data_IF_022415316240
#
_entry.id   IF_022415316240
#
_cell.length_a   1.000
_cell.length_b   1.000
_cell.length_c   1.000
_cell.angle_alpha   90.00
_cell.angle_beta   90.00
_cell.angle_gamma   90.00
#
_symmetry.space_group_name_H-M   'P 1'
#
loop_
_entity.id
_entity.type
_entity.pdbx_description
1 polymer ?
#
# COMPACT_ATOMS: atom_id res chain seq x y z
N UNK A 1 44.49 -58.99 5.08
CA UNK A 1 44.88 -57.89 5.68
C UNK A 1 44.53 -56.69 4.73
N UNK A 2 42.99 -56.12 4.49
CA UNK A 2 43.36 -54.84 4.44
C UNK A 2 42.06 -53.77 4.33
N UNK A 3 41.70 -53.34 5.44
CA UNK A 3 40.31 -52.42 5.30
C UNK A 3 40.24 -51.31 4.54
N UNK A 4 39.06 -51.34 3.99
CA UNK A 4 38.52 -50.08 3.36
C UNK A 4 37.90 -49.79 4.49
N UNK A 5 37.83 -48.47 4.63
CA UNK A 5 37.26 -47.82 5.59
C UNK A 5 36.25 -46.90 5.27
N UNK A 6 35.22 -47.31 5.91
CA UNK A 6 33.74 -46.54 6.02
C UNK A 6 33.86 -45.56 6.04
N UNK A 7 33.87 -44.58 4.78
CA UNK A 7 33.68 -43.00 5.64
C UNK A 7 32.46 -42.84 5.90
N UNK A 8 32.81 -42.62 7.38
CA UNK A 8 31.59 -42.04 8.44
C UNK A 8 30.76 -40.65 7.53
N UNK A 9 29.66 -41.10 6.78
CA UNK A 9 28.60 -39.85 6.52
C UNK A 9 28.28 -38.87 7.81
N UNK A 10 29.48 -38.24 8.32
CA UNK A 10 28.97 -36.85 9.25
C UNK A 10 27.81 -36.78 8.83
N UNK A 11 26.19 -37.30 9.55
CA UNK A 11 24.67 -36.83 9.65
C UNK A 11 25.54 -35.46 10.43
N UNK A 12 25.10 -34.40 9.23
CA UNK A 12 24.78 -32.94 9.62
C UNK A 12 23.32 -33.14 10.10
N UNK A 13 23.30 -33.00 11.32
CA UNK A 13 21.94 -32.62 12.16
C UNK A 13 20.73 -31.87 10.98
N UNK A 14 20.02 -32.98 10.51
CA UNK A 14 19.23 -32.14 9.74
C UNK A 14 18.41 -31.39 10.78
N UNK A 15 17.99 -29.60 10.48
CA UNK A 15 18.05 -28.75 11.00
C UNK A 15 16.35 -29.09 11.03
N UNK A 16 15.44 -28.39 12.23
CA UNK A 16 14.16 -29.50 12.00
C UNK A 16 13.40 -27.99 11.25
N UNK A 17 12.56 -28.80 10.04
CA UNK A 17 11.77 -27.97 9.55
C UNK A 17 11.19 -26.57 9.57
N UNK A 18 10.81 -26.94 11.19
CA UNK A 18 9.75 -25.79 11.78
C UNK A 18 11.43 -24.56 11.82
N UNK A 19 12.00 -24.53 12.18
CA UNK A 19 13.55 -23.52 12.45
C UNK A 19 13.38 -23.42 10.70
N UNK A 20 13.52 -24.24 9.78
CA UNK A 20 13.52 -23.53 8.18
C UNK A 20 12.18 -22.75 7.78
N UNK A 21 11.26 -22.87 8.15
CA UNK A 21 10.32 -22.34 8.42
C UNK A 21 10.63 -20.61 8.72
N UNK A 22 10.90 -20.50 10.28
CA UNK A 22 11.05 -19.47 10.80
C UNK A 22 11.80 -18.37 10.38
N UNK A 23 13.04 -19.14 9.73
CA UNK A 23 14.30 -18.48 8.79
C UNK A 23 13.87 -18.13 7.82
N UNK A 24 13.27 -18.88 6.97
CA UNK A 24 12.84 -18.39 5.83
C UNK A 24 11.70 -17.24 5.82
N UNK A 25 10.67 -17.44 6.59
CA UNK A 25 9.62 -16.43 7.45
C UNK A 25 10.01 -14.60 7.10
N UNK A 26 11.63 -14.97 7.96
CA UNK A 26 11.78 -13.50 8.34
C UNK A 26 13.04 -13.02 6.81
N UNK A 27 13.49 -14.00 5.73
CA UNK A 27 14.17 -13.31 5.18
C UNK A 27 12.94 -12.24 3.93
N UNK A 28 13.70 -11.50 3.49
CA UNK A 28 12.55 -10.55 2.42
C UNK A 28 12.17 -11.71 0.89
N UNK A 29 11.08 -11.38 0.49
CA UNK A 29 10.11 -12.53 -0.28
C UNK A 29 10.87 -13.10 -2.00
N UNK A 30 11.95 -11.93 -1.89
CA UNK A 30 12.66 -12.50 -3.25
C UNK A 30 13.63 -13.55 -2.52
N UNK A 31 14.38 -13.47 -1.23
CA UNK A 31 15.02 -14.13 -1.06
C UNK A 31 14.40 -16.08 -0.95
N UNK A 32 12.87 -15.82 -0.69
CA UNK A 32 12.28 -17.34 -0.05
C UNK A 32 11.87 -17.23 -1.81
N UNK A 33 11.83 -16.31 -2.91
CA UNK A 33 11.33 -17.21 -3.99
C UNK A 33 12.82 -17.68 -4.56
N UNK A 34 13.88 -17.32 -4.24
CA UNK A 34 15.10 -17.89 -5.00
C UNK A 34 15.28 -19.40 -4.29
N UNK A 35 15.27 -19.40 -2.72
CA UNK A 35 14.89 -20.64 -2.76
C UNK A 35 14.13 -21.74 -2.69
N UNK A 36 12.98 -21.31 -3.27
CA UNK A 36 12.10 -22.66 -3.92
C UNK A 36 13.17 -23.14 -5.25
N UNK A 37 13.83 -22.44 -5.60
CA UNK A 37 14.96 -23.22 -6.55
C UNK A 37 15.88 -24.20 -6.02
N UNK A 38 16.03 -23.89 -4.80
CA UNK A 38 17.22 -24.92 -4.24
C UNK A 38 17.02 -26.17 -3.85
N UNK A 39 15.66 -26.66 -3.45
CA UNK A 39 15.68 -28.27 -3.44
C UNK A 39 13.77 -28.47 -2.89
N UNK A 40 13.50 -29.76 -3.52
CA UNK A 40 12.25 -29.71 -3.55
C UNK A 40 11.56 -30.43 -2.43
N UNK A 41 12.30 -29.85 -1.29
CA UNK A 41 11.38 -30.14 -0.14
C UNK A 41 11.14 -28.83 0.52
N UNK A 42 11.96 -27.57 0.12
CA UNK A 42 11.91 -26.26 0.68
C UNK A 42 10.87 -25.83 -0.76
N UNK A 43 10.51 -26.16 -1.75
CA UNK A 43 9.63 -26.26 -3.02
C UNK A 43 8.52 -26.20 -2.13
N UNK A 44 8.69 -26.96 -1.67
CA UNK A 44 7.42 -27.78 -1.47
C UNK A 44 6.89 -27.50 -0.58
N UNK A 45 8.11 -26.99 0.71
CA UNK A 45 7.05 -25.93 2.09
C UNK A 45 6.75 -24.78 2.10
N UNK A 46 7.52 -23.57 1.18
CA UNK A 46 7.30 -22.65 0.80
C UNK A 46 5.87 -22.32 0.22
N UNK A 47 5.49 -23.21 -0.75
CA UNK A 47 4.19 -23.64 -1.52
C UNK A 47 2.84 -23.88 -0.19
N UNK A 48 2.97 -24.17 0.89
CA UNK A 48 2.30 -24.24 1.85
C UNK A 48 1.28 -23.29 2.41
N UNK A 49 0.29 -23.37 2.85
CA UNK A 49 -1.02 -22.02 2.68
C UNK A 49 -0.24 -21.79 4.63
N UNK A 50 0.08 -22.90 5.54
CA UNK A 50 0.64 -22.08 6.77
C UNK A 50 1.51 -21.82 6.55
N UNK A 51 2.76 -22.01 5.47
CA UNK A 51 4.38 -20.75 5.49
C UNK A 51 3.65 -19.62 5.17
N UNK A 52 2.82 -19.38 4.16
CA UNK A 52 2.37 -18.12 3.61
C UNK A 52 1.91 -17.28 4.50
N UNK A 53 1.27 -17.71 5.56
CA UNK A 53 0.20 -16.91 6.50
C UNK A 53 1.41 -16.85 7.38
N UNK A 54 2.48 -17.91 8.12
CA UNK A 54 3.51 -17.37 9.10
C UNK A 54 4.34 -16.17 8.11
N UNK A 55 4.54 -16.06 7.09
CA UNK A 55 5.19 -15.03 6.39
C UNK A 55 4.53 -13.78 6.42
N UNK A 56 3.41 -13.86 6.05
CA UNK A 56 2.04 -12.47 6.14
C UNK A 56 2.41 -12.17 7.47
N UNK A 57 1.96 -12.80 8.29
CA UNK A 57 2.44 -12.59 10.04
C UNK A 57 4.00 -11.81 10.43
N UNK A 58 4.76 -12.42 9.81
CA UNK A 58 6.00 -11.78 10.40
C UNK A 58 6.18 -10.50 9.68
N UNK A 59 5.95 -10.54 8.29
CA UNK A 59 5.49 -9.37 7.03
C UNK A 59 5.14 -8.16 7.88
N UNK A 60 4.19 -8.16 8.48
CA UNK A 60 3.38 -7.12 9.37
C UNK A 60 4.23 -6.43 10.57
N UNK A 61 5.09 -7.65 11.22
CA UNK A 61 5.80 -7.14 12.66
C UNK A 61 6.93 -6.74 12.01
N UNK A 62 7.35 -6.84 11.20
CA UNK A 62 8.94 -6.50 10.45
C UNK A 62 8.70 -4.70 10.32
N UNK A 63 10.54 -4.06 10.26
CA UNK A 63 10.48 -2.79 9.85
C UNK A 63 9.58 -2.16 8.47
N UNK A 64 8.62 -2.22 8.34
CA UNK A 64 7.36 -2.47 7.19
C UNK A 64 8.58 -1.52 5.49
N UNK A 65 8.22 -2.12 4.39
CA UNK A 65 8.94 -1.25 3.27
C UNK A 65 8.54 0.14 2.77
N UNK A 66 9.41 0.93 1.99
CA UNK A 66 8.99 1.65 0.99
C UNK A 66 8.49 1.21 -0.10
N UNK A 67 7.24 1.14 -1.06
CA UNK A 67 7.06 0.65 -2.34
C UNK A 67 6.62 2.14 -2.78
N UNK A 68 7.74 1.42 -4.21
CA UNK A 68 7.59 2.85 -5.24
C UNK A 68 6.63 1.95 -6.40
N UNK A 69 5.23 2.69 -7.08
CA UNK A 69 4.48 2.15 -7.86
C UNK A 69 4.66 2.92 -9.21
N UNK A 70 5.54 3.14 -10.37
CA UNK A 70 5.23 3.59 -11.27
C UNK A 70 5.23 3.26 -13.26
N UNK A 71 4.40 3.80 -13.86
CA UNK A 71 4.13 3.65 -15.42
C UNK A 71 5.14 4.06 -15.98
N UNK A 72 5.76 2.96 -16.91
CA UNK A 72 6.49 2.97 -18.06
C UNK A 72 6.51 2.48 -19.15
N UNK A 73 6.44 2.66 -20.48
CA UNK A 73 6.41 2.04 -21.63
C UNK A 73 5.42 0.94 -21.10
N UNK A 74 4.36 1.11 -21.03
CA UNK A 74 3.04 0.08 -20.74
C UNK A 74 3.21 -1.06 -19.99
N UNK A 75 3.99 -0.48 -19.08
CA UNK A 75 4.67 -1.38 -18.03
C UNK A 75 4.48 -0.96 -16.47
N UNK A 76 3.40 -1.54 -15.26
CA UNK A 76 4.46 -0.91 -14.07
C UNK A 76 4.99 -1.66 -13.65
N UNK A 77 6.08 -1.01 -12.80
CA UNK A 77 7.37 -1.27 -12.13
C UNK A 77 6.76 -0.95 -10.40
N UNK A 78 7.32 -2.35 -9.89
CA UNK A 78 7.21 -1.83 -8.60
C UNK A 78 8.48 -2.07 -8.27
N UNK A 79 8.95 -1.24 -6.81
CA UNK A 79 10.48 -1.06 -6.47
C UNK A 79 10.00 -0.98 -5.03
N UNK A 80 10.64 -2.06 -3.87
CA UNK A 80 10.52 -2.06 -2.43
C UNK A 80 11.64 -2.05 -2.09
N UNK A 81 11.66 -1.07 -0.72
CA UNK A 81 12.99 -0.61 0.30
C UNK A 81 12.91 -0.69 1.55
N UNK A 82 13.71 -1.45 1.84
CA UNK A 82 13.66 -1.66 3.95
C UNK A 82 13.72 0.14 4.21
N UNK A 83 13.36 0.63 5.23
CA UNK A 83 12.87 1.69 6.03
C UNK A 83 14.61 2.18 6.21
N UNK A 84 14.85 2.86 6.16
CA UNK A 84 16.36 2.90 7.00
C UNK A 84 15.90 3.16 8.51
N UNK A 85 17.12 2.59 9.54
CA UNK A 85 16.50 2.74 10.68
C UNK A 85 17.18 3.98 11.34
N UNK A 86 18.40 4.21 11.11
CA UNK A 86 18.66 6.08 11.11
C UNK A 86 19.34 6.77 9.83
N UNK A 87 18.28 7.21 8.78
CA UNK A 87 18.49 8.12 8.32
C UNK A 87 19.45 9.12 8.30
N UNK A 88 21.09 9.10 8.12
CA UNK A 88 21.54 10.33 8.39
C UNK A 88 21.38 11.48 6.80
N UNK A 89 22.09 12.35 7.01
CA UNK A 89 21.92 13.34 5.68
C UNK A 89 23.05 12.65 4.49
N UNK A 90 22.30 12.87 3.88
CA UNK A 90 23.25 12.20 2.37
C UNK A 90 23.57 10.94 2.50
N UNK A 91 22.87 9.63 3.18
CA UNK A 91 22.59 8.35 2.87
C UNK A 91 21.98 8.19 1.61
N UNK A 92 22.69 7.21 1.03
CA UNK A 92 21.97 6.61 -0.57
C UNK A 92 21.31 4.63 0.06
N UNK A 93 20.63 4.55 -0.98
CA UNK A 93 19.74 3.52 -0.71
C UNK A 93 19.53 2.81 -2.35
N UNK A 94 19.86 1.85 -2.09
CA UNK A 94 19.70 0.99 -3.70
C UNK A 94 18.46 0.61 -3.72
N UNK A 95 17.60 0.49 -4.49
CA UNK A 95 15.95 0.09 -4.16
C UNK A 95 16.34 -1.68 -5.11
N UNK A 96 15.39 -2.11 -4.28
CA UNK A 96 15.62 -3.79 -4.90
C UNK A 96 15.18 -3.64 -6.42
N UNK A 97 15.24 -4.77 -7.55
CA UNK A 97 15.39 -4.96 -8.56
C UNK A 97 13.77 -5.18 -8.77
N UNK A 98 12.90 -4.47 -9.79
CA UNK A 98 11.83 -4.17 -9.22
C UNK A 98 11.26 -5.35 -9.90
N UNK A 99 9.62 -5.88 -10.17
CA UNK A 99 9.20 -6.44 -10.07
C UNK A 99 8.42 -6.00 -11.27
N UNK A 100 7.83 -6.39 -12.70
CA UNK A 100 7.09 -5.57 -13.57
C UNK A 100 6.00 -6.93 -14.26
N UNK A 101 4.62 -6.12 -14.54
CA UNK A 101 4.13 -6.39 -15.39
C UNK A 101 3.49 -5.29 -16.07
N UNK A 102 2.69 -5.92 -17.34
CA UNK A 102 1.58 -5.16 -18.22
C UNK A 102 0.55 -4.73 -17.89
N UNK A 103 0.07 -3.42 -18.41
CA UNK A 103 -0.89 -3.04 -18.14
C UNK A 103 -1.63 -3.15 -19.24
N UNK A 104 -2.60 -3.12 -19.89
CA UNK A 104 -3.68 -3.13 -20.60
C UNK A 104 -3.97 -1.91 -21.56
N UNK A 105 -3.55 -0.83 -20.47
CA UNK A 105 -3.67 0.54 -20.91
C UNK A 105 -2.66 1.59 -20.84
N UNK A 106 -1.96 2.38 -21.51
CA UNK A 106 -1.15 3.52 -21.26
C UNK A 106 -1.99 4.81 -20.43
N UNK A 107 -1.55 4.64 -19.35
CA UNK A 107 -2.71 6.06 -18.73
C UNK A 107 -1.91 7.53 -18.93
N UNK A 108 -3.05 8.28 -18.42
CA UNK A 108 -2.32 9.77 -18.53
C UNK A 108 -1.63 10.01 -17.44
N UNK A 109 -0.32 10.94 -17.84
CA UNK A 109 0.32 11.14 -16.44
C UNK A 109 -0.08 11.79 -15.26
N UNK A 110 -1.42 12.43 -15.59
CA UNK A 110 -1.68 13.33 -14.56
C UNK A 110 -2.87 12.84 -13.47
N UNK A 111 -3.24 11.55 -13.94
CA UNK A 111 -4.07 10.14 -13.38
C UNK A 111 -3.47 9.28 -12.55
N UNK A 112 -2.12 9.18 -12.63
CA UNK A 112 -1.69 8.06 -12.27
C UNK A 112 -1.75 7.63 -10.65
N UNK A 113 -1.28 8.39 -9.71
CA UNK A 113 -1.10 8.04 -8.69
C UNK A 113 -3.00 8.21 -7.50
N UNK A 114 -3.58 8.28 -8.50
CA UNK A 114 -5.08 8.52 -7.78
C UNK A 114 -6.40 7.21 -8.49
N UNK A 115 -5.62 6.34 -8.80
CA UNK A 115 -5.49 4.72 -9.44
C UNK A 115 -5.78 4.28 -8.33
N UNK A 116 -4.86 4.34 -7.36
CA UNK A 116 -4.00 3.34 -6.81
C UNK A 116 -4.68 3.51 -4.91
N UNK A 117 -5.57 2.82 -4.67
CA UNK A 117 -5.31 2.43 -3.00
C UNK A 117 -4.05 2.21 -2.29
N UNK A 118 -4.42 2.77 -1.00
CA UNK A 118 -3.75 2.33 0.03
C UNK A 118 -3.02 0.87 0.39
N UNK A 119 -1.99 0.24 0.11
CA UNK A 119 -1.36 -1.39 0.48
C UNK A 119 -2.02 -1.85 1.51
N UNK A 120 -2.71 -3.08 1.31
CA UNK A 120 -3.31 -3.42 2.39
C UNK A 120 -2.73 -4.73 2.68
N UNK A 121 -1.83 -5.60 3.62
CA UNK A 121 -1.67 -6.90 3.57
C UNK A 121 -0.49 -7.49 2.46
N UNK A 122 0.25 -6.55 1.88
CA UNK A 122 0.85 -6.89 0.60
C UNK A 122 0.26 -7.06 -0.59
N UNK A 123 -0.86 -6.37 -0.67
CA UNK A 123 -2.00 -6.27 -1.84
C UNK A 123 -2.06 -4.79 -2.86
N UNK A 124 -1.94 -4.34 -3.79
CA UNK A 124 -2.49 -3.24 -3.67
C UNK A 124 -3.63 -3.32 -4.89
N UNK A 125 -4.52 -2.67 -4.51
CA UNK A 125 -6.05 -2.29 -5.48
C UNK A 125 -6.11 -1.54 -6.50
N UNK A 126 -6.15 -1.23 -7.44
CA UNK A 126 -6.38 -0.26 -8.55
C UNK A 126 -7.01 -0.27 -9.52
N UNK A 127 -7.62 0.97 -10.08
CA UNK A 127 -8.80 1.32 -11.25
C UNK A 127 -7.81 0.88 -12.39
N UNK A 128 -8.18 0.14 -13.74
CA UNK A 128 -7.90 -0.20 -14.94
C UNK A 128 -8.53 0.21 -16.03
N UNK A 129 -8.10 0.34 -17.12
CA UNK A 129 -9.86 -0.19 -18.33
C UNK A 129 -9.88 -1.68 -18.10
N UNK A 130 -10.46 -2.03 -18.88
CA UNK A 130 -11.39 -3.63 -19.16
C UNK A 130 -10.36 -3.58 -20.39
N UNK A 131 -10.19 -4.97 -21.14
CA UNK A 131 -9.82 -5.60 -22.10
C UNK A 131 -10.16 -4.73 -23.61
N UNK A 132 -11.37 -4.17 -23.63
CA UNK A 132 -12.35 -3.82 -24.43
C UNK A 132 -11.84 -2.30 -24.45
N UNK A 133 -11.28 -1.85 -23.63
CA UNK A 133 -11.30 -0.26 -23.22
C UNK A 133 -12.40 0.66 -23.08
N UNK A 134 -13.34 0.11 -22.66
CA UNK A 134 -14.72 0.60 -23.28
C UNK A 134 -15.07 1.20 -21.46
N UNK A 135 -14.57 0.32 -20.27
CA UNK A 135 -14.91 0.59 -18.66
C UNK A 135 -13.64 0.20 -17.79
N UNK A 136 -13.91 1.32 -16.29
CA UNK A 136 -13.32 1.05 -15.70
C UNK A 136 -13.40 -0.35 -14.77
N UNK A 137 -12.57 -1.28 -14.25
CA UNK A 137 -12.20 -2.26 -13.40
C UNK A 137 -11.74 -2.27 -12.46
N UNK A 138 -11.61 -3.10 -11.05
CA UNK A 138 -10.63 -3.18 -10.39
C UNK A 138 -9.69 -3.78 -10.17
N UNK A 139 -8.56 -3.88 -10.33
CA UNK A 139 -7.48 -4.74 -10.38
C UNK A 139 -7.09 -5.23 -8.87
N UNK A 140 -6.63 -6.39 -8.20
CA UNK A 140 -5.91 -6.52 -7.27
C UNK A 140 -4.61 -7.21 -7.87
N UNK A 141 -3.13 -6.55 -7.52
CA UNK A 141 -1.75 -6.85 -7.96
C UNK A 141 -1.31 -7.09 -6.42
N UNK A 142 -0.15 -8.12 -6.55
CA UNK A 142 0.77 -8.63 -5.73
C UNK A 142 1.92 -7.74 -6.33
N UNK A 143 2.52 -6.91 -5.73
CA UNK A 143 3.64 -6.65 -6.09
C UNK A 143 4.67 -7.37 -6.04
N UNK A 144 5.15 -8.14 -5.14
CA UNK A 144 5.64 -9.18 -4.92
C UNK A 144 6.30 -9.87 -6.15
N UNK A 145 5.02 -10.83 -6.36
CA UNK A 145 4.73 -11.78 -7.47
C UNK A 145 4.49 -11.39 -9.23
N UNK A 146 4.18 -10.09 -9.18
CA UNK A 146 4.08 -9.53 -10.08
C UNK A 146 2.49 -9.84 -10.73
N UNK A 147 2.28 -11.08 -10.13
CA UNK A 147 -0.06 -11.43 -10.39
C UNK A 147 -0.86 -9.93 -10.36
N UNK A 148 -1.31 -10.69 -11.37
CA UNK A 148 -2.88 -9.88 -11.03
C UNK A 148 -4.22 -10.05 -11.27
N UNK A 149 -5.44 -9.92 -10.36
CA UNK A 149 -6.59 -10.03 -10.90
C UNK A 149 -7.48 -9.39 -11.06
N UNK A 150 -8.03 -9.10 -12.23
CA UNK A 150 -9.39 -8.42 -12.35
C UNK A 150 -10.64 -8.89 -11.55
N UNK A 151 -10.99 -7.88 -10.98
CA UNK A 151 -12.43 -8.36 -10.36
C UNK A 151 -13.55 -8.02 -11.19
N UNK A 152 -14.92 -8.55 -11.57
CA UNK A 152 -15.79 -8.75 -12.11
C UNK A 152 -16.08 -7.23 -11.53
N UNK A 153 -16.94 -6.93 -13.12
CA UNK A 153 -17.87 -5.20 -13.23
C UNK A 153 -18.91 -5.54 -11.97
N UNK A 154 -18.65 -4.01 -11.48
CA UNK A 154 -20.06 -3.13 -10.78
C UNK A 154 -20.62 -2.90 -11.39
N UNK A 155 -22.33 -3.75 -11.79
CA UNK A 155 -22.96 -3.06 -12.28
C UNK A 155 -23.92 -1.67 -11.62
N UNK A 156 -23.30 -1.04 -11.98
CA UNK A 156 -23.89 0.38 -11.86
C UNK A 156 -24.66 0.92 -12.44
N UNK A 157 -26.30 0.87 -11.83
CA UNK A 157 -27.35 1.66 -12.68
C UNK A 157 -27.00 2.67 -13.07
N UNK A 158 -26.27 3.21 -13.30
CA UNK A 158 -26.04 4.95 -14.29
C UNK A 158 -24.67 4.71 -14.98
N UNK A 159 -24.24 3.63 -14.84
CA UNK A 159 -22.67 3.79 -15.79
C UNK A 159 -21.57 4.07 -14.73
N UNK A 160 -21.66 5.17 -13.74
CA UNK A 160 -20.90 5.78 -13.09
C UNK A 160 -19.65 4.95 -12.34
N UNK A 161 -18.38 5.76 -12.56
CA UNK A 161 -17.35 4.86 -12.57
C UNK A 161 -17.12 4.36 -10.72
N UNK A 162 -16.61 3.74 -10.48
CA UNK A 162 -16.36 3.37 -8.95
C UNK A 162 -15.12 2.90 -8.47
N UNK A 163 -14.50 3.51 -7.25
CA UNK A 163 -13.53 3.76 -6.47
C UNK A 163 -13.76 3.06 -5.90
N UNK A 164 -12.29 1.76 -6.10
CA UNK A 164 -12.33 1.04 -4.88
C UNK A 164 -11.27 1.00 -3.33
N UNK A 165 -11.40 0.28 -2.78
CA UNK A 165 -10.47 0.31 -1.67
C UNK A 165 -10.41 -0.53 -0.80
N UNK A 166 -9.22 -1.17 -0.17
CA UNK A 166 -9.05 -2.30 -0.21
C UNK A 166 -8.86 -2.42 1.50
N UNK A 167 -9.83 -3.26 2.37
CA UNK A 167 -9.85 -3.61 3.38
C UNK A 167 -9.09 -4.83 4.10
N UNK A 168 -8.41 -5.41 4.88
CA UNK A 168 -8.49 -6.44 5.56
C UNK A 168 -9.17 -6.57 6.98
N UNK A 169 -9.97 -7.47 7.09
CA UNK A 169 -10.65 -8.18 8.35
C UNK A 169 -9.49 -9.15 9.30
N UNK A 170 -9.21 -8.70 10.39
CA UNK A 170 -8.34 -9.66 11.12
C UNK A 170 -8.78 -10.77 12.02
N UNK A 171 -10.29 -10.77 12.05
CA UNK A 171 -11.03 -11.82 12.66
C UNK A 171 -11.59 -13.02 11.65
N UNK A 172 -11.65 -12.85 10.75
CA UNK A 172 -11.82 -14.13 9.52
C UNK A 172 -10.58 -13.95 8.55
N UNK A 173 -9.77 -13.20 8.86
CA UNK A 173 -8.47 -13.31 7.83
C UNK A 173 -8.34 -13.26 6.52
N UNK A 174 -9.75 -11.89 6.18
CA UNK A 174 -10.18 -12.17 4.68
C UNK A 174 -10.17 -10.78 4.26
N UNK A 175 -9.53 -10.57 3.02
CA UNK A 175 -9.45 -9.28 2.16
C UNK A 175 -11.04 -8.70 1.73
N UNK A 176 -11.61 -8.01 1.99
CA UNK A 176 -12.40 -7.21 0.96
C UNK A 176 -12.43 -5.87 0.38
N UNK A 177 -13.03 -5.72 -0.53
CA UNK A 177 -12.55 -4.52 -1.85
C UNK A 177 -14.11 -3.99 -1.43
N UNK A 178 -14.29 -2.66 -0.83
CA UNK A 178 -15.74 -1.80 -0.63
C UNK A 178 -15.08 -0.81 -2.16
N UNK A 179 -16.12 -0.96 -3.27
CA UNK A 179 -16.02 0.03 -4.31
C UNK A 179 -17.25 1.31 -3.71
N UNK A 180 -16.88 1.78 -4.16
CA UNK A 180 -17.92 3.25 -3.99
C UNK A 180 -18.15 3.92 -5.03
N UNK A 181 -19.61 4.38 -5.14
CA UNK A 181 -19.93 4.79 -6.81
C UNK A 181 -19.23 6.71 -6.82
N UNK A 182 -18.85 7.16 -7.55
CA UNK A 182 -18.04 8.56 -8.20
C UNK A 182 -19.14 9.58 -8.35
N UNK A 183 -20.34 9.48 -7.85
CA UNK A 183 -21.60 10.47 -8.10
C UNK A 183 -21.40 11.40 -6.72
N UNK A 184 -21.38 10.49 -5.92
CA UNK A 184 -21.30 11.69 -4.28
C UNK A 184 -23.00 11.08 -4.42
N UNK A 185 -24.07 11.14 -4.89
CA UNK A 185 -25.21 11.11 -4.95
C UNK A 185 -26.01 9.61 -4.43
N UNK A 186 -25.17 8.56 -4.57
CA UNK A 186 -25.09 7.24 -4.37
C UNK A 186 -25.60 6.87 -3.32
N UNK A 187 -26.44 6.23 -2.68
CA UNK A 187 -26.76 5.34 -1.45
C UNK A 187 -26.53 4.27 -1.31
N UNK A 188 -25.82 4.05 -2.53
CA UNK A 188 -25.57 2.41 -2.69
C UNK A 188 -23.81 2.06 -2.49
N UNK A 189 -23.32 0.85 -2.25
CA UNK A 189 -21.89 0.91 -2.91
C UNK A 189 -22.14 -0.83 -2.45
N UNK A 190 -20.86 -0.75 -3.23
CA UNK A 190 -20.52 -2.39 -3.32
C UNK A 190 -19.42 -2.92 -2.65
N UNK A 191 -19.84 -4.16 -2.38
CA UNK A 191 -18.36 -4.92 -1.25
C UNK A 191 -18.41 -6.21 -1.71
N UNK A 192 -16.46 -6.66 -2.28
CA UNK A 192 -16.45 -7.91 -2.55
C UNK A 192 -15.33 -8.69 -1.36
N UNK A 193 -15.50 -10.17 -0.54
CA UNK A 193 -14.90 -10.63 -0.28
C UNK A 193 -13.73 -11.71 -1.05
N UNK A 194 -12.28 -11.39 -1.26
CA UNK A 194 -11.45 -12.43 -2.15
C UNK A 194 -11.55 -14.14 -2.09
N UNK A 195 -11.72 -14.16 -0.44
CA UNK A 195 -11.47 -15.66 -0.11
C UNK A 195 -12.32 -16.39 -0.64
N UNK A 196 -13.46 -15.80 -1.02
CA UNK A 196 -15.15 -16.49 -0.88
C UNK A 196 -14.47 -17.31 -2.57
N UNK A 197 -14.11 -16.86 -4.00
CA UNK A 197 -14.05 -17.44 -4.72
C UNK A 197 -14.96 -16.93 -5.53
N UNK A 198 -15.87 -16.90 -5.26
CA UNK A 198 -17.30 -16.39 -5.89
C UNK A 198 -17.36 -14.56 -5.29
N UNK A 199 -16.41 -13.86 -6.49
CA UNK A 199 -16.38 -12.38 -6.40
C UNK A 199 -17.79 -11.96 -6.54
N UNK A 200 -18.63 -12.28 -6.18
CA UNK A 200 -20.05 -11.19 -6.33
C UNK A 200 -20.24 -10.02 -5.36
N UNK A 201 -20.34 -9.32 -6.12
CA UNK A 201 -20.09 -8.01 -5.26
C UNK A 201 -21.85 -8.25 -5.10
N UNK A 202 -21.91 -7.03 -3.73
CA UNK A 202 -22.77 -7.20 -2.99
C UNK A 202 -22.97 -5.82 -2.56
N UNK A 203 -24.26 -5.03 -2.89
CA UNK A 203 -24.63 -4.00 -2.49
C UNK A 203 -24.86 -3.41 -1.08
N UNK A 204 -24.48 -2.48 -0.45
CA UNK A 204 -23.74 -2.25 0.95
C UNK A 204 -25.07 -0.70 0.97
N UNK A 205 -26.05 -0.18 1.57
CA UNK A 205 -26.07 0.91 2.28
C UNK A 205 -25.63 1.62 2.62
N UNK A 206 -24.99 3.17 2.33
CA UNK A 206 -24.45 4.05 2.84
C UNK A 206 -24.91 5.47 2.91
N UNK A 207 -24.51 6.46 3.35
CA UNK A 207 -25.04 7.94 3.98
C UNK A 207 -24.68 8.43 1.63
N UNK A 208 -24.87 9.20 1.03
CA UNK A 208 -24.27 9.43 -0.46
C UNK A 208 -22.81 10.51 0.31
N UNK A 209 -21.94 10.09 -0.13
CA UNK A 209 -20.57 10.94 -0.35
C UNK A 209 -19.60 10.41 -1.04
N UNK A 210 -18.25 11.51 -1.61
CA UNK A 210 -17.95 11.39 -2.88
C UNK A 210 -16.07 11.03 -1.92
N UNK A 211 -15.72 9.60 -2.07
CA UNK A 211 -14.07 9.63 -1.51
C UNK A 211 -13.24 10.88 -1.89
N UNK A 212 -12.27 11.21 -0.93
CA UNK A 212 -10.94 12.64 -1.16
C UNK A 212 -9.86 11.91 -0.79
N UNK A 213 -9.67 10.87 -0.29
CA UNK A 213 -8.52 10.19 -0.35
C UNK A 213 -8.73 8.34 -0.60
N UNK A 214 -7.44 8.45 -0.68
CA UNK A 214 -6.83 6.48 -0.69
C UNK A 214 -7.09 5.45 -0.12
N UNK A 215 -7.66 5.90 1.15
CA UNK A 215 -7.88 5.35 2.11
C UNK A 215 -6.76 5.08 3.07
N UNK A 216 -6.84 4.30 4.23
CA UNK A 216 -5.85 3.64 5.27
C UNK A 216 -6.47 2.69 5.76
N UNK A 217 -6.24 1.59 6.19
CA UNK A 217 -6.78 0.05 7.13
C UNK A 217 -6.11 -0.37 8.34
N UNK A 218 -6.83 0.33 9.21
CA UNK A 218 -5.95 0.41 10.90
C UNK A 218 -6.89 -0.86 11.91
N UNK A 219 -6.31 -1.73 12.18
CA UNK A 219 -7.09 -3.08 12.71
C UNK A 219 -8.23 -2.95 12.38
N UNK A 220 -8.78 -3.44 10.99
CA UNK A 220 -9.84 -3.99 10.71
C UNK A 220 -11.16 -2.64 10.16
N UNK A 221 -10.79 -1.79 10.44
CA UNK A 221 -11.18 -0.21 10.03
C UNK A 221 -10.98 0.24 8.72
N UNK A 222 -11.63 0.57 7.72
CA UNK A 222 -11.10 1.35 6.66
C UNK A 222 -11.42 2.69 7.23
N UNK A 223 -10.57 3.35 7.12
CA UNK A 223 -10.77 4.70 7.16
C UNK A 223 -10.57 5.93 5.80
N UNK A 224 -11.41 6.64 5.06
CA UNK A 224 -11.12 7.68 4.27
C UNK A 224 -11.82 8.75 4.62
N UNK A 225 -11.08 10.04 4.12
CA UNK A 225 -11.54 11.34 3.81
C UNK A 225 -12.70 11.27 2.90
N UNK A 226 -14.14 11.58 2.98
CA UNK A 226 -14.92 12.13 2.20
C UNK A 226 -16.03 13.16 2.73
N UNK A 227 -16.19 13.44 1.06
CA UNK A 227 -16.94 14.90 1.04
C UNK A 227 -18.49 14.73 0.14
N UNK A 228 -19.88 15.45 0.01
CA UNK A 228 -20.67 15.32 -0.78
C UNK A 228 -20.25 16.18 -2.16
N UNK A 229 -19.42 16.67 -2.36
CA UNK A 229 -19.46 17.17 -4.04
C UNK A 229 -18.17 17.16 -4.51
N UNK A 230 -17.83 16.41 -5.58
CA UNK A 230 -16.30 16.31 -6.09
C UNK A 230 -15.16 17.47 -5.77
N UNK A 231 -15.94 18.66 -5.96
CA UNK A 231 -14.66 19.37 -5.76
C UNK A 231 -14.98 20.42 -4.52
N UNK A 232 -15.87 19.84 -3.53
CA UNK A 232 -15.51 20.83 -2.39
C UNK A 232 -14.34 20.19 -0.79
N UNK A 233 -14.43 20.78 -0.16
CA UNK A 233 -13.99 20.38 0.97
C UNK A 233 -14.25 18.67 1.71
N UNK A 234 -13.48 18.45 2.36
CA UNK A 234 -13.35 16.98 3.01
C UNK A 234 -14.42 17.40 4.21
N UNK A 235 -15.94 17.20 3.96
CA UNK A 235 -16.60 17.30 5.31
C UNK A 235 -16.53 16.24 6.51
N UNK A 236 -16.07 14.44 6.20
CA UNK A 236 -15.70 13.45 6.79
C UNK A 236 -14.93 12.54 6.82
N UNK A 237 -14.69 12.35 7.71
CA UNK A 237 -14.04 10.85 7.70
C UNK A 237 -15.36 9.62 7.78
N UNK A 238 -15.07 8.84 7.12
CA UNK A 238 -15.79 7.86 6.62
C UNK A 238 -14.88 6.76 7.00
N UNK A 239 -15.47 5.88 8.02
CA UNK A 239 -14.96 4.64 8.99
C UNK A 239 -15.82 3.64 8.64
N UNK A 240 -15.42 2.63 8.09
CA UNK A 240 -16.10 1.37 7.90
C UNK A 240 -15.37 0.46 8.22
N UNK A 241 -16.27 -0.68 9.01
CA UNK A 241 -15.75 -1.75 9.88
C UNK A 241 -15.85 -2.89 9.04
N UNK A 242 -14.76 -3.73 8.84
CA UNK A 242 -15.12 -4.97 7.33
C UNK A 242 -15.35 -6.22 7.93
N UNK A 243 -15.39 -6.21 8.82
CA UNK A 243 -16.07 -7.45 10.13
C UNK A 243 -17.22 -7.40 9.89
N UNK A 244 -18.23 -6.18 10.36
CA UNK A 244 -19.27 -5.98 10.56
C UNK A 244 -20.17 -5.59 9.60
N UNK A 245 -19.13 -5.11 8.71
CA UNK A 245 -19.60 -4.62 7.59
C UNK A 245 -21.01 -3.13 7.53
N UNK A 246 -20.14 -2.21 8.62
CA UNK A 246 -21.11 -1.64 8.69
C UNK A 246 -20.18 0.22 9.00
N UNK A 247 -20.51 1.17 8.44
CA UNK A 247 -20.61 2.53 8.65
C UNK A 247 -20.57 3.63 9.51
N UNK A 248 -19.35 3.70 9.79
CA UNK A 248 -19.81 5.55 11.00
C UNK A 248 -19.11 6.12 10.39
N UNK A 249 -19.48 7.82 10.89
CA UNK A 249 -18.91 8.45 10.08
C UNK A 249 -18.70 9.80 11.48
N UNK A 250 -17.17 10.60 11.00
CA UNK A 250 -16.78 11.44 12.31
C UNK A 250 -17.04 12.81 11.11
N UNK A 251 -17.79 13.48 11.82
CA UNK A 251 -17.64 15.13 11.10
C UNK A 251 -16.74 15.53 11.48
N UNK A 252 -15.94 16.53 10.24
CA UNK A 252 -14.82 17.40 10.07
C UNK A 252 -15.35 18.72 9.77
N UNK A 253 -15.27 19.29 10.92
CA UNK A 253 -15.15 20.85 10.60
C UNK A 253 -14.53 21.54 9.55
N UNK A 254 -15.00 22.68 9.01
CA UNK A 254 -14.26 23.62 8.04
C UNK A 254 -12.78 23.49 8.03
N UNK A 255 -12.27 24.14 9.28
CA UNK A 255 -11.14 24.34 9.43
C UNK A 255 -9.94 23.07 9.61
N UNK A 256 -10.67 22.23 10.27
CA UNK A 256 -9.50 21.02 10.73
C UNK A 256 -8.73 20.28 10.08
N UNK A 257 -9.29 20.22 8.44
CA UNK A 257 -8.77 19.35 7.42
C UNK A 257 -9.60 19.55 5.95
N UNK A 258 -8.49 19.33 5.05
CA UNK A 258 -8.94 19.82 3.72
C UNK A 258 -8.42 18.23 3.10
N UNK A 259 -8.79 18.59 1.51
CA UNK A 259 -8.38 17.31 0.62
C UNK A 259 -7.18 17.00 0.32
N UNK A 260 -5.88 17.83 1.00
CA UNK A 260 -4.39 17.31 0.80
C UNK A 260 -3.91 16.49 2.25
N UNK A 261 -4.83 16.32 3.03
CA UNK A 261 -4.57 15.30 4.33
C UNK A 261 -4.30 13.93 4.07
N UNK A 262 -3.77 13.89 4.69
CA UNK A 262 -2.84 12.02 4.46
C UNK A 262 -3.75 12.27 5.54
N UNK A 263 -4.00 10.84 5.72
CA UNK A 263 -4.63 10.05 6.81
C UNK A 263 -3.14 8.83 7.31
N UNK A 264 -3.10 8.52 8.48
CA UNK A 264 -2.08 7.58 8.90
C UNK A 264 -2.27 6.80 10.21
N UNK A 265 -1.52 5.60 10.71
CA UNK A 265 -1.68 5.25 11.59
C UNK A 265 -0.62 5.65 12.24
N UNK A 266 -1.01 6.01 13.29
CA UNK A 266 -0.54 6.95 14.64
C UNK A 266 -0.44 5.99 16.16
N UNK A 267 0.76 5.19 16.09
CA UNK A 267 0.46 4.23 17.31
C UNK A 267 -1.02 3.14 17.28
N UNK A 268 -2.05 2.80 16.38
CA UNK A 268 -3.06 2.18 16.45
C UNK A 268 -4.41 3.12 16.42
N UNK A 269 -3.97 4.21 16.82
CA UNK A 269 -4.78 5.54 16.26
C UNK A 269 -4.86 5.88 14.80
N UNK A 270 -6.04 6.90 14.35
CA UNK A 270 -6.52 6.99 13.40
C UNK A 270 -5.51 8.20 13.87
N UNK A 271 -4.46 9.04 12.58
CA UNK A 271 -3.98 10.61 12.37
C UNK A 271 -3.83 10.66 11.20
N UNK A 272 -3.82 12.29 11.22
CA UNK A 272 -3.90 12.68 9.96
C UNK A 272 -2.37 14.28 9.80
N UNK A 273 -2.17 14.08 8.48
CA UNK A 273 -1.16 15.02 7.72
C UNK A 273 -1.64 15.98 7.16
N UNK A 274 -1.09 17.04 7.31
CA UNK A 274 -1.65 17.82 6.54
C UNK A 274 -0.77 19.22 6.02
N UNK A 275 0.25 19.75 5.15
CA UNK A 275 0.87 20.23 4.58
C UNK A 275 0.17 21.58 4.47
N UNK A 276 0.49 23.02 4.68
CA UNK A 276 0.05 24.28 4.43
C UNK A 276 0.26 25.12 3.35
N UNK A 277 -0.47 25.17 2.45
CA UNK A 277 -0.38 26.16 0.83
C UNK A 277 0.79 25.67 0.25
N UNK A 278 0.76 26.19 -1.01
CA UNK A 278 2.07 26.22 -1.81
C UNK A 278 2.76 27.67 -1.70
N UNK A 279 3.70 28.04 -1.05
CA UNK A 279 4.63 26.59 -0.88
C UNK A 279 4.35 26.11 0.85
N UNK A 280 4.51 24.57 1.22
CA UNK A 280 4.24 24.75 2.23
C UNK A 280 5.41 25.55 3.10
N UNK A 281 4.89 25.81 4.61
CA UNK A 281 5.67 26.46 5.52
C UNK A 281 5.41 25.83 6.91
N UNK A 282 4.70 25.04 7.35
CA UNK A 282 4.36 24.44 8.53
C UNK A 282 3.39 22.99 7.60
N UNK A 283 3.86 22.03 9.24
CA UNK A 283 3.13 20.62 9.09
C UNK A 283 1.73 20.67 10.30
N UNK A 284 0.57 20.47 9.89
CA UNK A 284 -0.48 20.31 11.38
C UNK A 284 -0.36 18.77 11.15
N UNK A 285 -0.25 17.97 12.12
CA UNK A 285 -0.53 16.66 12.74
C UNK A 285 -1.56 16.54 13.79
N UNK A 286 -2.76 15.75 13.58
CA UNK A 286 -4.10 15.75 14.15
C UNK A 286 -4.23 14.21 14.45
N UNK A 287 -4.41 14.02 15.88
CA UNK A 287 -4.74 12.57 16.27
C UNK A 287 -6.14 12.30 16.85
N UNK A 288 -6.72 11.18 16.36
CA UNK A 288 -7.73 11.13 17.15
C UNK A 288 -7.88 10.37 18.36
N UNK A 289 -7.87 11.65 19.86
CA UNK A 289 -8.25 10.46 20.54
C UNK A 289 -9.11 10.26 21.14
N UNK A 290 -10.41 10.60 20.88
CA UNK A 290 -11.80 9.55 21.54
C UNK A 290 -12.37 9.69 19.97
N UNK A 291 -12.91 8.65 19.54
CA UNK A 291 -13.50 8.50 17.78
C UNK A 291 -15.21 9.26 18.67
N UNK A 292 -15.80 8.57 19.89
CA UNK A 292 -16.97 9.22 19.86
C UNK A 292 -17.53 10.77 20.84
N UNK A 293 -16.44 10.60 21.70
CA UNK A 293 -16.43 12.08 21.70
C UNK A 293 -15.93 12.32 20.42
N UNK A 294 -15.14 12.71 19.76
CA UNK A 294 -14.70 13.12 18.02
C UNK A 294 -13.82 14.73 18.73
N UNK A 295 -13.02 14.13 19.66
CA UNK A 295 -11.68 14.55 20.15
C UNK A 295 -10.92 14.67 19.34
N UNK A 296 -10.39 15.60 18.73
CA UNK A 296 -8.81 15.82 18.19
C UNK A 296 -7.46 16.33 19.37
N UNK A 297 -6.55 15.53 18.75
CA UNK A 297 -5.57 16.71 19.20
C UNK A 297 -4.81 17.38 18.38
N UNK A 298 -4.11 18.45 18.14
CA UNK A 298 -3.33 19.20 16.85
C UNK A 298 -2.18 20.13 17.79
N UNK A 299 -1.08 19.43 16.92
CA UNK A 299 0.39 19.97 16.79
C UNK A 299 0.22 20.60 15.84
N UNK A 300 1.02 21.43 15.89
CA UNK A 300 1.79 22.70 14.48
C UNK A 300 3.16 22.67 14.65
N UNK A 301 3.68 22.35 12.92
CA UNK A 301 5.33 22.09 12.97
C UNK A 301 5.58 23.04 12.10
N UNK A 302 6.31 24.20 12.37
CA UNK A 302 6.79 25.16 11.79
C UNK A 302 7.99 25.00 10.55
N UNK A 303 8.65 24.70 9.33
CA UNK A 303 9.79 24.67 9.26
C UNK A 303 10.69 25.51 9.17
N UNK A 304 11.77 24.92 9.38
CA UNK A 304 12.82 25.99 9.35
C UNK A 304 13.11 27.12 7.62
N UNK A 305 13.00 28.20 7.59
CA UNK A 305 13.30 28.99 6.41
C UNK A 305 14.18 28.31 5.22
N UNK A 306 15.76 27.34 5.57
CA UNK A 306 16.03 26.72 4.73
C UNK A 306 15.69 25.33 4.08
N UNK A 307 14.97 24.61 4.90
CA UNK A 307 14.13 23.88 4.47
C UNK A 307 12.90 24.13 4.05
N UNK A 308 12.49 25.40 4.15
CA UNK A 308 11.03 25.91 3.23
C UNK A 308 11.55 25.80 1.62
N UNK A 309 12.78 26.75 1.33
CA UNK A 309 13.08 26.43 0.00
C UNK A 309 13.33 25.37 -0.46
N UNK A 310 13.89 24.30 0.50
CA UNK A 310 13.51 22.89 -0.19
C UNK A 310 12.24 22.46 -0.95
N UNK A 311 11.05 22.18 -0.05
CA UNK A 311 10.11 21.89 0.15
C UNK A 311 9.15 22.92 -1.15
N UNK A 312 9.86 24.15 -0.84
CA UNK A 312 8.66 24.80 -2.27
C UNK A 312 9.05 24.56 -3.86
N UNK A 313 10.48 24.06 -3.98
CA UNK A 313 11.07 23.21 -5.21
C UNK A 313 10.63 22.02 -5.71
N UNK A 314 10.79 21.50 -4.72
CA UNK A 314 10.42 20.04 -4.88
C UNK A 314 8.31 19.71 -5.07
N UNK A 315 7.74 20.59 -4.25
CA UNK A 315 6.50 20.58 -3.96
C UNK A 315 6.10 19.06 -3.57
N UNK A 316 6.52 18.06 -1.92
CA UNK A 316 6.48 16.91 -1.75
C UNK A 316 5.19 16.50 -1.54
N UNK A 317 5.14 15.30 -1.67
CA UNK A 317 3.74 14.65 -1.22
C UNK A 317 4.10 14.33 0.45
N UNK A 318 3.32 14.21 1.24
CA UNK A 318 3.59 13.40 2.79
C UNK A 318 2.76 11.66 2.33
N UNK A 319 3.73 10.77 2.33
CA UNK A 319 3.83 9.33 2.15
C UNK A 319 2.76 8.86 3.22
N UNK A 320 3.14 9.27 4.57
CA UNK A 320 2.57 8.94 5.96
C UNK A 320 3.68 9.32 6.67
N UNK A 321 3.93 8.21 8.50
CA UNK A 321 5.02 8.32 9.39
C UNK A 321 5.13 6.97 9.32
N UNK A 322 5.97 7.26 9.86
CA UNK A 322 7.25 5.89 10.12
C UNK A 322 6.66 5.35 11.66
N UNK A 323 6.83 3.89 11.98
CA UNK A 323 6.67 3.72 13.52
C UNK A 323 7.67 4.83 14.68
N UNK A 324 8.49 5.26 14.20
CA UNK A 324 9.23 6.05 14.67
C UNK A 324 8.73 7.20 14.90
N UNK A 325 7.59 8.03 14.22
CA UNK A 325 7.32 8.61 14.38
C UNK A 325 7.45 9.94 13.19
N UNK A 326 8.43 9.50 12.79
CA UNK A 326 8.97 10.44 11.44
C UNK A 326 8.01 10.52 10.08
N UNK A 327 7.92 11.68 9.65
CA UNK A 327 7.03 12.04 8.62
C UNK A 327 7.78 11.80 7.40
N UNK A 328 6.95 11.11 6.30
CA UNK A 328 8.18 10.38 5.30
C UNK A 328 7.14 11.40 4.39
N UNK A 329 8.53 12.39 3.39
CA UNK A 329 7.70 12.95 2.16
C UNK A 329 8.54 12.97 0.93
N UNK A 330 7.75 12.60 -0.09
CA UNK A 330 8.24 12.47 -1.86
C UNK A 330 7.77 13.05 -2.84
N UNK A 331 8.99 13.00 -3.49
CA UNK A 331 8.38 13.97 -4.60
C UNK A 331 7.34 13.00 -5.27
N UNK A 332 6.10 14.05 -5.86
CA UNK A 332 5.40 12.46 -6.62
C UNK A 332 5.88 12.36 -8.26
N UNK A 333 6.99 12.85 -8.47
CA UNK A 333 7.31 12.75 -9.77
C UNK A 333 9.20 12.06 -9.55
N UNK A 334 9.87 11.18 -10.90
CA UNK A 334 10.71 10.32 -10.84
C UNK A 334 11.89 11.11 -10.97
N UNK A 335 12.68 11.89 -10.25
CA UNK A 335 13.83 12.46 -10.59
C UNK A 335 15.31 12.23 -10.69
N UNK A 336 16.37 13.07 -10.86
CA UNK A 336 17.65 12.18 -11.01
C UNK A 336 18.61 13.42 -10.43
N UNK A 337 18.96 13.40 -9.19
CA UNK A 337 18.52 12.44 -8.11
C UNK A 337 17.24 12.02 -7.47
N UNK A 338 16.91 10.99 -7.55
CA UNK A 338 15.34 11.37 -6.76
C UNK A 338 16.02 11.13 -4.94
N UNK A 339 14.71 11.79 -4.30
CA UNK A 339 15.03 11.63 -3.29
C UNK A 339 13.75 11.45 -1.88
N UNK A 340 13.90 10.77 -0.97
CA UNK A 340 12.77 10.43 0.19
C UNK A 340 13.41 11.19 1.40
N UNK A 341 12.32 11.92 1.76
CA UNK A 341 12.61 13.00 2.94
C UNK A 341 11.91 12.17 4.51
N UNK A 342 12.60 12.39 5.50
CA UNK A 342 12.38 11.82 6.80
C UNK A 342 12.61 13.33 7.78
N UNK A 343 11.16 13.74 8.03
CA UNK A 343 11.05 14.65 8.97
C UNK A 343 10.41 14.26 10.60
N UNK A 344 11.73 14.26 11.54
CA UNK A 344 11.43 14.20 12.86
C UNK A 344 10.74 15.34 13.41
N UNK A 345 9.68 15.14 13.83
CA UNK A 345 8.65 16.01 14.77
C UNK A 345 9.93 16.31 15.98
N UNK A 346 10.05 15.69 16.67
CA UNK A 346 11.41 15.87 17.48
C UNK A 346 12.54 16.32 17.17
N UNK A 347 12.60 17.42 17.41
CA UNK A 347 14.00 18.44 16.98
C UNK A 347 13.74 19.24 15.73
N UNK A 348 12.51 19.06 14.95
CA UNK A 348 12.28 19.95 14.15
C UNK A 348 13.66 19.70 12.62
N UNK A 349 13.48 18.45 12.58
CA UNK A 349 14.79 18.33 11.64
C UNK A 349 14.38 16.99 10.41
N UNK A 350 15.04 17.71 8.92
CA UNK A 350 14.81 16.76 8.18
C UNK A 350 16.03 16.29 8.11
N UNK A 351 16.43 14.69 7.69
CA UNK A 351 17.33 14.32 6.84
C UNK A 351 16.37 13.83 5.35
N UNK A 352 17.30 13.83 4.21
CA UNK A 352 17.16 13.07 3.25
C UNK A 352 17.46 11.99 2.95
N UNK A 353 17.66 11.14 1.89
CA UNK A 353 17.81 9.99 1.37
C UNK A 353 17.97 9.74 -0.21
N UNK A 354 19.07 9.59 -0.67
CA UNK A 354 19.13 9.53 -1.98
C UNK A 354 18.43 8.14 -2.27
N UNK A 355 17.62 7.61 -3.24
CA UNK A 355 17.41 6.45 -3.81
C UNK A 355 17.75 6.30 -5.26
N UNK A 356 18.51 5.36 -5.25
CA UNK A 356 19.42 4.80 -6.56
C UNK A 356 18.44 3.56 -6.96
N UNK A 357 18.56 3.16 -8.76
CA UNK A 357 17.96 2.28 -9.11
C UNK A 357 17.00 3.19 -10.06
N UNK A 358 16.75 3.93 -10.32
CA UNK A 358 15.74 5.12 -10.56
C UNK A 358 16.42 5.99 -11.70
N UNK A 359 17.16 5.81 -12.36
CA UNK A 359 18.39 6.71 -13.15
C UNK A 359 17.39 6.32 -14.32
N UNK A 360 17.23 5.93 -14.76
CA UNK A 360 16.36 5.11 -16.30
C UNK A 360 14.94 5.70 -16.75
N UNK A 361 14.45 5.85 -15.31
CA UNK A 361 13.01 6.44 -14.82
C UNK A 361 12.63 7.82 -15.00
N UNK A 362 13.18 8.55 -15.60
CA UNK A 362 13.38 10.31 -15.17
C UNK A 362 11.54 10.84 -15.94
N UNK A 363 11.07 11.71 -14.90
CA UNK A 363 9.44 12.59 -15.52
C UNK A 363 8.57 11.54 -15.23
N UNK A 364 8.57 10.49 -14.43
CA UNK A 364 7.40 9.33 -14.56
C UNK A 364 6.60 9.65 -13.19
N UNK A 365 5.54 9.78 -13.17
CA UNK A 365 4.79 9.97 -11.98
C UNK A 365 5.05 8.74 -10.80
N UNK A 366 5.33 9.19 -9.70
CA UNK A 366 5.55 7.93 -9.34
C UNK A 366 4.19 7.85 -7.91
N UNK A 367 3.82 6.86 -7.25
CA UNK A 367 3.21 6.11 -6.04
C UNK A 367 3.95 6.24 -5.32
N UNK A 368 4.56 6.68 -3.89
CA UNK A 368 5.14 6.16 -2.79
C UNK A 368 3.84 5.63 -2.22
N UNK A 369 4.34 4.94 -1.56
CA UNK A 369 3.36 4.14 -0.45
C UNK A 369 4.22 3.70 0.77
N UNK A 370 4.22 3.84 2.34
CA UNK A 370 5.05 3.30 3.29
C UNK A 370 4.20 2.50 3.72
N UNK A 371 5.15 1.60 4.76
CA UNK A 371 4.20 0.28 5.70
C UNK A 371 4.05 -0.96 4.36
N UNK A 372 4.57 -1.25 3.26
CA UNK A 372 4.39 -2.22 2.80
C UNK A 372 5.14 -3.64 3.36
N UNK A 373 3.62 -4.60 3.34
CA UNK A 373 4.13 -6.28 4.25
C UNK A 373 4.49 -6.88 2.70
N UNK A 374 5.30 -7.64 2.62
CA UNK A 374 5.58 -8.22 1.46
C UNK A 374 4.59 -9.78 1.73
N UNK A 375 3.81 -10.02 0.85
CA UNK A 375 3.23 -11.25 0.94
C UNK A 375 3.17 -12.10 0.03
N UNK A 376 3.02 -13.45 0.01
CA UNK A 376 3.40 -14.66 -0.47
C UNK A 376 2.14 -15.22 -1.40
N UNK A 377 1.13 -15.32 -1.23
CA UNK A 377 0.10 -15.75 -1.98
C UNK A 377 -0.19 -15.02 -3.11
N UNK A 378 -0.27 -15.99 -3.53
CA UNK A 378 -0.68 -16.35 -5.45
C UNK A 378 -1.83 -15.45 -5.56
N UNK A 379 -1.93 -14.74 -6.36
CA UNK A 379 -3.28 -13.81 -7.30
C UNK A 379 -4.26 -14.98 -7.96
N UNK A 380 -3.88 -16.19 -8.25
CA UNK A 380 -4.64 -17.39 -8.73
C UNK A 380 -5.82 -17.91 -7.29
N UNK A 381 -5.50 -17.68 -6.15
CA UNK A 381 -6.30 -18.26 -4.87
C UNK A 381 -7.22 -16.84 -4.62
N UNK A 382 -7.37 -15.99 -5.76
CA UNK A 382 -8.41 -14.63 -5.69
C UNK A 382 -9.02 -14.63 -6.97
N UNK A 383 -8.71 -15.62 -8.05
CA UNK A 383 -9.20 -15.29 -9.38
C UNK A 383 -9.71 -17.02 -9.66
N UNK A 384 -10.92 -17.29 -9.64
CA UNK A 384 -11.74 -18.37 -9.97
C UNK A 384 -12.65 -17.88 -11.78
N UNK A 385 -12.11 -17.95 -12.67
CA UNK A 385 -12.96 -17.97 -13.54
C UNK A 385 -12.29 -16.71 -14.76
N UNK A 386 -11.01 -16.14 -14.00
CA UNK A 386 -10.36 -15.07 -14.69
C UNK A 386 -9.48 -15.56 -15.28
N UNK A 387 -8.23 -14.95 -15.84
CA UNK A 387 -7.40 -15.49 -16.67
C UNK A 387 -6.27 -14.96 -15.81
N UNK A 388 -5.43 -15.67 -15.20
CA UNK A 388 -4.65 -15.10 -14.77
C UNK A 388 -3.07 -15.05 -15.74
N UNK A 389 -2.92 -13.67 -15.62
CA UNK A 389 -1.82 -13.27 -16.61
C UNK A 389 -0.25 -13.65 -15.72
N UNK A 390 -0.11 -14.67 -15.71
CA UNK A 390 1.24 -15.20 -15.16
C UNK A 390 2.58 -14.83 -15.89
N UNK A 391 2.97 -13.54 -16.26
CA UNK A 391 3.94 -13.27 -17.04
C UNK A 391 5.51 -13.40 -16.67
N UNK A 392 6.09 -14.68 -17.13
CA UNK A 392 7.48 -15.04 -16.39
C UNK A 392 8.94 -13.86 -16.70
N UNK A 393 9.59 -13.37 -15.81
CA UNK A 393 10.58 -12.67 -15.67
C UNK A 393 11.40 -13.50 -17.09
N UNK A 394 11.31 -12.86 -18.27
CA UNK A 394 12.81 -12.75 -19.38
C UNK A 394 13.47 -11.91 -18.76
#
# INVERSE_FOLDING_TARGET
MENLGQAKKTQLRDIPMDVVMDIFARVPARTVASCRSVSKQWRSMIGRPEFKELFLAVSWTRPRLLLFTFQSDGKIFNFSLPQPQNPDDESSLVATRPTRYHVHHNHSPTDYSDRFCSPVGGFICRRDRDDEGASMTSVICNPVTGESVSLPKVESINGVETIPLLGYDPIDKQFKVLCIEADGDSNTHHIVTLENGNHLWRAIECKPHFPKSKGICIDGVLYYTAGVIPRLWVKMIVCFDISSEKFSFISIDDETMNSSSTLINYKGKLGALQLTYPPPRRLEFWVLEDAVKRKWSKNIYTFPSFRQTFVDRTRPVIVGMTGKGEVVLSSPMLSDPFYIYYYKLEGNRFTRVRIQGFEGFKRKWVYTSLDYAENLKLMTEYGKGVKSNTFSPK
#
